data_IF_480151291251
#
_entry.id   IF_480151291251
#
_cell.length_a   1.000
_cell.length_b   1.000
_cell.length_c   1.000
_cell.angle_alpha   90.00
_cell.angle_beta   90.00
_cell.angle_gamma   90.00
#
_symmetry.space_group_name_H-M   'P 1'
#
loop_
_entity.id
_entity.type
_entity.pdbx_description
1 polymer ?
#
# COMPACT_ATOMS: atom_id res chain seq x y z
N UNK A 1 -14.36 22.62 18.57
CA UNK A 1 -13.50 21.39 19.29
C UNK A 1 -12.89 20.07 18.07
N UNK A 2 -11.82 20.45 17.96
CA UNK A 2 -11.36 18.86 16.94
C UNK A 2 -11.36 17.85 18.36
N UNK A 3 -12.07 16.40 18.30
CA UNK A 3 -12.26 15.66 18.49
C UNK A 3 -11.14 15.35 19.13
N UNK A 4 -10.79 15.65 20.66
CA UNK A 4 -9.47 14.60 21.56
C UNK A 4 -8.89 13.31 20.80
N UNK A 5 -9.78 12.40 20.44
CA UNK A 5 -9.92 11.34 19.73
C UNK A 5 -9.56 10.63 18.42
N UNK A 6 -9.85 11.92 17.65
CA UNK A 6 -9.21 12.35 16.27
C UNK A 6 -7.84 12.87 15.73
N UNK A 7 -7.39 13.49 16.91
CA UNK A 7 -5.94 14.33 17.09
C UNK A 7 -4.87 12.82 17.89
N UNK A 8 -5.77 11.75 19.10
CA UNK A 8 -5.08 11.11 19.45
C UNK A 8 -4.70 9.76 18.03
N UNK A 9 -5.48 9.57 17.71
CA UNK A 9 -5.54 8.45 15.91
C UNK A 9 -4.61 9.06 15.56
N UNK A 10 -4.93 10.27 14.91
CA UNK A 10 -3.55 10.78 14.03
C UNK A 10 -2.29 10.43 14.69
N UNK A 11 -2.22 10.99 16.11
CA UNK A 11 -0.51 10.62 16.34
C UNK A 11 -0.56 8.93 16.33
N UNK A 12 -1.34 8.09 16.56
CA UNK A 12 -0.99 6.83 16.98
C UNK A 12 -0.61 6.45 15.77
N UNK A 13 -0.93 6.73 14.50
CA UNK A 13 -0.67 6.20 13.21
C UNK A 13 0.53 6.86 12.90
N UNK A 14 0.36 7.90 12.88
CA UNK A 14 2.17 8.71 12.99
C UNK A 14 3.23 7.81 13.35
N UNK A 15 2.94 7.70 14.64
CA UNK A 15 3.78 6.89 15.47
C UNK A 15 3.59 5.27 14.83
N UNK A 16 3.65 4.83 13.81
CA UNK A 16 3.72 3.79 13.60
C UNK A 16 2.70 2.24 14.02
N UNK A 17 1.76 2.63 14.99
CA UNK A 17 0.99 1.56 15.06
C UNK A 17 0.02 1.22 14.01
N UNK A 18 -0.25 -0.05 14.21
CA UNK A 18 -1.53 -0.34 13.09
C UNK A 18 -2.29 -0.02 13.22
N UNK A 19 -3.12 0.36 12.05
CA UNK A 19 -4.98 0.91 11.91
C UNK A 19 -5.79 -0.02 12.63
N UNK A 20 -5.59 -1.19 12.56
CA UNK A 20 -6.30 -2.07 13.25
C UNK A 20 -6.18 -1.85 15.12
N UNK A 21 -5.06 -1.81 15.55
CA UNK A 21 -5.39 -1.26 16.93
C UNK A 21 -5.51 -0.27 17.41
N UNK A 22 -5.14 1.04 16.35
CA UNK A 22 -5.84 2.17 16.45
C UNK A 22 -7.02 2.35 16.85
N UNK A 23 -7.92 1.51 15.48
CA UNK A 23 -9.58 1.82 15.44
C UNK A 23 -10.14 1.39 16.51
N UNK A 24 -9.77 0.04 17.09
CA UNK A 24 -9.90 -0.71 18.02
C UNK A 24 -9.67 0.14 19.78
N UNK A 25 -8.26 0.65 19.35
CA UNK A 25 -8.37 1.77 21.22
C UNK A 25 -9.30 3.26 20.77
N UNK A 26 -9.08 3.89 19.79
CA UNK A 26 -9.80 4.95 19.88
C UNK A 26 -11.58 4.52 20.11
N UNK A 27 -12.20 3.38 19.72
CA UNK A 27 -13.18 2.37 19.88
C UNK A 27 -13.56 2.16 21.00
N UNK A 28 -12.86 1.26 22.22
CA UNK A 28 -12.73 1.24 23.56
C UNK A 28 -12.59 2.15 24.20
N UNK A 29 -11.87 3.51 23.94
CA UNK A 29 -12.22 4.73 24.66
C UNK A 29 -13.36 5.35 23.84
N UNK A 30 -14.25 5.57 23.50
CA UNK A 30 -15.26 6.21 23.07
C UNK A 30 -16.28 5.42 23.93
N UNK A 31 -15.95 4.21 24.39
CA UNK A 31 -17.03 3.52 24.88
C UNK A 31 -16.67 3.91 26.34
N UNK A 32 -15.83 3.87 27.00
CA UNK A 32 -15.52 4.45 28.45
C UNK A 32 -15.98 6.03 28.05
N UNK A 33 -15.70 6.67 27.33
CA UNK A 33 -16.48 8.35 27.41
C UNK A 33 -18.01 8.10 27.47
N UNK A 34 -18.25 7.42 26.79
CA UNK A 34 -20.07 7.23 26.55
C UNK A 34 -20.35 6.84 28.11
N UNK A 35 -19.93 5.48 28.15
CA UNK A 35 -20.24 5.14 29.86
C UNK A 35 -20.08 6.60 30.90
N UNK A 36 -18.95 7.22 30.85
CA UNK A 36 -18.63 8.23 31.49
C UNK A 36 -19.92 9.37 31.46
N UNK A 37 -20.19 9.50 30.28
CA UNK A 37 -21.26 10.97 29.93
C UNK A 37 -22.50 10.13 31.05
N UNK A 38 -22.66 8.71 30.58
CA UNK A 38 -24.14 8.47 30.94
C UNK A 38 -24.34 8.25 32.44
N UNK A 39 -23.32 7.84 32.91
CA UNK A 39 -22.98 8.31 34.08
C UNK A 39 -23.52 9.07 35.17
N UNK A 40 -22.74 10.20 34.13
CA UNK A 40 -22.84 12.05 34.41
C UNK A 40 -24.61 12.61 34.22
N UNK A 41 -25.00 12.09 33.16
CA UNK A 41 -26.58 12.77 32.96
C UNK A 41 -26.95 11.63 33.84
N UNK A 42 -26.76 10.76 33.88
CA UNK A 42 -28.01 10.22 35.38
C UNK A 42 -27.71 10.92 36.86
N UNK A 43 -26.75 11.12 37.02
CA UNK A 43 -26.18 12.27 38.36
C UNK A 43 -27.15 13.76 37.89
N UNK A 44 -27.74 13.56 37.00
CA UNK A 44 -28.30 15.09 36.56
C UNK A 44 -27.79 16.16 35.38
N UNK A 45 -26.87 16.09 35.21
CA UNK A 45 -26.20 17.25 34.60
C UNK A 45 -26.71 16.86 32.67
N UNK A 46 -26.50 18.10 32.21
CA UNK A 46 -27.02 17.98 30.92
C UNK A 46 -26.34 17.23 29.77
N UNK A 47 -26.65 16.96 29.12
CA UNK A 47 -25.99 16.11 28.22
C UNK A 47 -24.78 16.90 27.41
N UNK A 48 -24.93 18.22 27.09
CA UNK A 48 -23.63 18.79 26.74
C UNK A 48 -22.41 18.69 28.04
N UNK A 49 -23.00 19.15 29.15
CA UNK A 49 -21.64 19.18 30.16
C UNK A 49 -21.37 18.34 30.55
N UNK A 50 -22.27 16.99 30.83
CA UNK A 50 -21.70 15.27 30.83
C UNK A 50 -21.07 15.27 29.75
N UNK A 51 -21.00 15.01 28.66
CA UNK A 51 -19.89 15.27 27.83
C UNK A 51 -18.76 15.78 27.97
N UNK A 52 -18.48 16.95 27.92
CA UNK A 52 -17.62 18.07 28.15
C UNK A 52 -16.48 17.27 29.52
N UNK A 53 -17.47 17.16 31.00
CA UNK A 53 -16.84 16.79 31.64
C UNK A 53 -16.10 15.15 31.87
N UNK A 54 -17.23 14.79 30.92
CA UNK A 54 -16.51 13.01 30.54
C UNK A 54 -14.97 12.92 29.31
N UNK A 55 -15.02 13.81 28.64
CA UNK A 55 -13.83 13.71 27.76
C UNK A 55 -12.72 14.96 28.66
N UNK A 56 -12.93 15.86 29.78
CA UNK A 56 -11.91 16.38 30.93
C UNK A 56 -11.71 15.16 31.83
N UNK A 57 -12.41 13.86 32.13
CA UNK A 57 -12.45 13.22 32.68
C UNK A 57 -11.13 11.70 31.99
N UNK A 58 -11.75 11.54 30.94
CA UNK A 58 -10.39 10.75 30.07
C UNK A 58 -9.12 10.95 29.81
N UNK A 59 -8.77 12.20 30.08
CA UNK A 59 -7.47 13.22 30.14
C UNK A 59 -6.77 13.53 29.42
N UNK A 60 -5.84 13.78 29.19
CA UNK A 60 -4.74 14.40 28.29
C UNK A 60 -4.63 13.17 26.90
N UNK A 61 -4.26 13.61 25.80
CA UNK A 61 -4.20 12.60 24.32
C UNK A 61 -2.77 12.18 24.95
N UNK A 62 -1.90 13.02 25.14
CA UNK A 62 -0.08 12.79 25.59
C UNK A 62 -0.34 11.25 26.53
N UNK A 63 -0.73 11.64 27.21
CA UNK A 63 -0.74 10.46 28.51
C UNK A 63 -1.28 9.27 28.31
N UNK A 64 -2.54 9.39 27.25
CA UNK A 64 -2.69 8.19 26.47
C UNK A 64 -2.07 7.17 25.33
N UNK A 65 -1.18 8.61 24.38
CA UNK A 65 -0.57 7.61 23.82
C UNK A 65 0.92 7.41 24.41
N UNK A 66 1.51 7.41 25.67
CA UNK A 66 2.81 7.12 25.73
C UNK A 66 2.68 5.73 26.13
N UNK A 67 2.08 4.98 26.74
CA UNK A 67 1.72 3.47 26.77
C UNK A 67 2.11 3.06 25.33
N UNK A 68 1.33 3.19 24.80
CA UNK A 68 1.01 2.19 23.21
C UNK A 68 2.28 2.97 22.49
N UNK A 69 3.33 3.85 22.39
CA UNK A 69 4.35 4.05 21.53
C UNK A 69 5.37 3.60 22.12
N UNK A 70 5.55 3.40 23.76
CA UNK A 70 6.45 2.91 24.29
C UNK A 70 6.79 1.23 24.00
N UNK A 71 5.42 0.57 24.30
CA UNK A 71 5.58 -0.71 23.81
C UNK A 71 5.93 -0.94 22.09
N UNK A 72 7.08 -1.59 22.16
CA UNK A 72 6.97 -2.05 20.67
C UNK A 72 5.94 -3.19 19.62
N UNK A 73 5.54 -3.86 21.07
CA UNK A 73 4.92 -4.77 20.33
C UNK A 73 3.16 -4.24 19.34
N UNK A 74 2.96 -2.87 19.64
CA UNK A 74 1.84 -2.21 18.84
C UNK A 74 2.60 -1.72 17.77
N UNK A 75 3.36 -1.44 17.17
CA UNK A 75 4.21 -1.37 15.98
C UNK A 75 3.77 -1.95 15.26
N UNK A 76 3.42 -1.90 13.91
CA UNK A 76 3.20 -2.52 12.93
C UNK A 76 4.91 -2.85 12.02
N UNK A 77 4.72 -3.72 11.44
CA UNK A 77 5.66 -4.31 10.96
C UNK A 77 6.54 -3.83 9.42
N UNK A 78 5.22 -3.08 9.03
CA UNK A 78 5.89 -2.00 7.76
C UNK A 78 6.06 -0.68 8.66
N UNK A 79 6.13 -0.57 9.99
CA UNK A 79 6.91 0.77 10.46
C UNK A 79 8.08 -0.21 11.19
N UNK A 80 8.12 -1.16 11.18
CA UNK A 80 9.64 -1.55 11.67
C UNK A 80 10.59 -1.91 10.66
N UNK A 81 9.92 -2.17 9.47
CA UNK A 81 10.78 -2.43 8.11
C UNK A 81 10.51 -1.66 7.01
N UNK A 82 10.44 -0.73 7.30
CA UNK A 82 9.75 0.02 5.71
C UNK A 82 10.29 -0.26 4.33
N UNK A 83 11.52 -0.53 4.88
CA UNK A 83 12.20 -0.55 3.24
C UNK A 83 11.47 -1.94 2.54
N UNK A 84 11.33 -2.84 3.50
CA UNK A 84 11.10 -4.32 3.35
C UNK A 84 9.48 -4.51 3.00
N UNK A 85 8.75 -3.64 3.30
CA UNK A 85 7.12 -3.52 3.03
C UNK A 85 6.72 -3.00 1.27
N UNK A 86 7.71 -1.48 1.56
CA UNK A 86 7.89 -0.82 0.24
C UNK A 86 8.35 -0.94 -0.44
N UNK A 87 9.37 -1.24 -0.30
CA UNK A 87 10.14 -1.48 -1.67
C UNK A 87 10.77 -3.17 -1.88
N UNK A 88 11.20 -3.81 -1.11
CA UNK A 88 11.71 -5.02 -1.11
C UNK A 88 9.74 -5.60 -1.40
N UNK A 89 9.29 -6.28 -1.43
CA UNK A 89 8.09 -6.91 -1.35
C UNK A 89 7.62 -6.62 -2.71
N UNK A 90 7.24 -4.94 -3.19
CA UNK A 90 6.64 -4.46 -4.61
C UNK A 90 7.39 -5.41 -5.54
N UNK A 91 9.03 -5.09 -5.28
CA UNK A 91 9.53 -5.88 -6.33
C UNK A 91 10.06 -7.14 -6.61
N UNK A 92 9.66 -8.05 -5.43
CA UNK A 92 9.41 -9.19 -5.60
C UNK A 92 7.89 -10.06 -6.32
N UNK A 93 7.37 -9.03 -5.90
CA UNK A 93 5.36 -9.48 -5.92
C UNK A 93 5.89 -9.36 -8.00
N UNK A 94 6.37 -7.88 -8.27
CA UNK A 94 6.81 -8.12 -9.96
C UNK A 94 8.10 -8.86 -10.48
N UNK A 95 8.52 -9.73 -9.83
CA UNK A 95 9.44 -10.44 -10.54
C UNK A 95 8.64 -11.75 -10.53
N UNK A 96 8.09 -12.07 -9.26
CA UNK A 96 7.20 -13.35 -9.34
C UNK A 96 6.07 -12.79 -10.41
N UNK A 97 5.56 -12.18 -10.98
CA UNK A 97 4.36 -12.07 -11.85
C UNK A 97 5.73 -12.53 -13.25
N UNK A 98 7.00 -11.96 -13.60
CA UNK A 98 7.78 -12.26 -14.87
C UNK A 98 7.83 -13.91 -14.93
N UNK A 99 8.33 -14.05 -13.62
CA UNK A 99 9.08 -15.76 -13.78
C UNK A 99 7.93 -16.39 -13.55
N UNK A 100 6.34 -16.27 -12.89
CA UNK A 100 5.19 -17.02 -13.34
C UNK A 100 5.32 -16.77 -14.52
N UNK A 101 5.05 -15.75 -15.10
CA UNK A 101 4.27 -15.33 -16.51
C UNK A 101 5.18 -16.44 -18.24
N UNK A 102 6.43 -16.32 -17.91
CA UNK A 102 7.90 -17.13 -18.32
C UNK A 102 7.84 -18.08 -18.42
N UNK A 103 6.99 -18.69 -16.97
CA UNK A 103 7.17 -20.22 -17.07
C UNK A 103 5.67 -20.56 -17.37
N UNK A 104 4.68 -19.93 -17.52
CA UNK A 104 3.15 -19.91 -18.16
C UNK A 104 3.41 -20.10 -19.60
N UNK A 105 4.11 -19.37 -20.27
CA UNK A 105 4.35 -19.37 -21.88
C UNK A 105 5.24 -20.46 -22.18
N UNK A 106 6.76 -21.08 -21.19
CA UNK A 106 7.40 -22.30 -21.53
C UNK A 106 6.05 -23.13 -21.28
N UNK A 107 5.19 -23.42 -20.33
CA UNK A 107 4.54 -24.53 -20.24
C UNK A 107 3.49 -24.54 -21.50
N UNK A 108 2.93 -23.19 -21.79
CA UNK A 108 1.87 -23.24 -22.96
C UNK A 108 2.84 -23.76 -24.58
N UNK A 109 3.62 -23.58 -24.55
CA UNK A 109 4.74 -23.80 -25.59
C UNK A 109 4.43 -25.10 -25.96
N UNK A 110 5.07 -26.23 -24.86
CA UNK A 110 4.78 -27.83 -24.87
C UNK A 110 2.94 -28.35 -24.66
N UNK A 111 1.98 -27.19 -25.28
CA UNK A 111 0.45 -28.22 -24.89
C UNK A 111 -0.09 -27.44 -26.34
N UNK A 112 -1.21 -27.95 -26.73
CA UNK A 112 -2.23 -27.25 -27.79
C UNK A 112 -2.25 -26.26 -27.76
N UNK A 113 -2.05 -25.28 -26.93
CA UNK A 113 -1.88 -23.77 -26.82
C UNK A 113 -0.95 -23.18 -28.04
N UNK A 114 0.44 -24.09 -28.50
CA UNK A 114 1.27 -23.44 -29.30
C UNK A 114 0.73 -22.12 -29.79
N UNK A 115 -0.30 -22.36 -31.09
CA UNK A 115 -0.55 -21.36 -31.75
C UNK A 115 -1.03 -19.95 -31.44
N UNK A 116 -1.36 -20.43 -29.96
CA UNK A 116 -1.94 -18.93 -29.00
C UNK A 116 -0.67 -18.20 -28.68
N UNK A 117 0.77 -18.62 -28.51
CA UNK A 117 2.03 -18.55 -27.79
C UNK A 117 1.89 -16.80 -27.85
N UNK A 118 1.88 -16.32 -29.12
CA UNK A 118 2.08 -15.09 -29.76
C UNK A 118 1.18 -14.16 -29.03
N UNK A 119 0.03 -14.38 -28.85
CA UNK A 119 -1.28 -13.79 -28.06
C UNK A 119 -1.30 -14.08 -26.60
N UNK A 120 -0.53 -15.04 -26.10
CA UNK A 120 -0.30 -14.88 -24.79
C UNK A 120 1.05 -14.40 -24.25
N UNK A 121 2.25 -13.72 -24.81
CA UNK A 121 3.50 -13.28 -24.89
C UNK A 121 2.61 -11.72 -24.87
N UNK A 122 1.94 -11.34 -26.11
CA UNK A 122 1.84 -10.22 -25.98
C UNK A 122 0.96 -9.89 -24.47
N UNK A 123 -0.20 -10.53 -24.36
CA UNK A 123 -1.14 -10.37 -23.20
C UNK A 123 -0.09 -10.24 -21.85
N UNK A 124 0.94 -11.42 -21.56
CA UNK A 124 1.90 -11.02 -20.73
C UNK A 124 2.83 -9.76 -20.43
N UNK A 125 3.02 -9.39 -21.59
CA UNK A 125 3.46 -7.74 -21.98
C UNK A 125 2.90 -6.88 -21.28
N UNK A 126 1.39 -6.81 -21.58
CA UNK A 126 0.37 -5.91 -20.94
C UNK A 126 0.23 -5.62 -20.08
N UNK A 127 0.25 -7.30 -19.43
CA UNK A 127 0.35 -7.59 -17.60
C UNK A 127 1.11 -6.94 -17.19
N UNK A 128 2.54 -6.91 -17.51
CA UNK A 128 4.02 -7.07 -16.84
C UNK A 128 4.03 -4.97 -16.96
N UNK A 129 3.42 -4.65 -18.12
CA UNK A 129 3.51 -3.19 -18.63
C UNK A 129 2.62 -2.58 -17.60
N UNK A 130 1.17 -2.57 -17.12
CA UNK A 130 0.82 -2.07 -16.30
C UNK A 130 0.54 -2.57 -14.33
N UNK A 131 1.27 -3.59 -14.34
CA UNK A 131 1.58 -4.54 -13.10
C UNK A 131 2.44 -3.56 -11.67
N UNK A 132 2.90 -2.77 -12.23
CA UNK A 132 4.13 -1.45 -11.47
C UNK A 132 3.33 -0.65 -11.14
N UNK A 133 1.90 0.11 -12.11
CA UNK A 133 1.05 0.74 -11.90
C UNK A 133 0.29 0.33 -10.36
N UNK A 134 -0.16 -0.98 -10.48
CA UNK A 134 -1.30 -1.69 -9.66
C UNK A 134 -0.58 -1.48 -8.34
N UNK A 135 0.95 -2.24 -8.29
CA UNK A 135 1.51 -2.41 -7.61
C UNK A 135 2.12 -1.25 -6.43
N UNK A 136 2.14 -0.15 -7.34
CA UNK A 136 1.98 1.20 -6.83
C UNK A 136 1.08 1.65 -6.29
N UNK A 137 -0.04 1.53 -6.90
CA UNK A 137 -1.00 2.03 -6.29
C UNK A 137 -1.35 1.49 -4.51
N UNK A 138 -1.62 0.10 -4.84
CA UNK A 138 -1.39 -0.77 -3.59
C UNK A 138 -0.30 0.14 -2.28
N UNK A 139 0.58 -0.15 -2.61
CA UNK A 139 1.39 0.49 -1.36
C UNK A 139 1.65 1.67 -1.13
N UNK A 140 0.79 2.47 -2.11
CA UNK A 140 0.86 4.22 -1.74
C UNK A 140 -0.68 3.89 -0.43
N UNK A 141 -1.22 3.66 -0.95
CA UNK A 141 -2.51 3.45 -0.25
C UNK A 141 -2.37 2.94 1.01
N UNK A 142 -1.18 1.78 0.96
CA UNK A 142 -0.87 1.18 2.31
C UNK A 142 -0.19 2.28 2.85
N UNK A 143 0.52 2.65 2.29
CA UNK A 143 1.39 4.26 3.24
C UNK A 143 0.67 5.34 3.77
N UNK A 144 -0.12 5.44 2.92
CA UNK A 144 -1.16 6.35 3.35
C UNK A 144 -2.18 6.14 4.50
N UNK A 145 -2.82 4.64 4.73
CA UNK A 145 -3.28 4.29 5.83
C UNK A 145 -2.69 4.32 6.74
N UNK A 146 -1.40 4.28 6.59
CA UNK A 146 -0.45 3.82 8.21
C UNK A 146 0.27 4.85 8.48
N UNK A 147 -0.18 6.20 7.82
CA UNK A 147 0.59 7.50 7.94
C UNK A 147 1.87 7.50 7.70
N UNK A 148 2.05 6.38 6.80
CA UNK A 148 4.07 5.93 7.06
C UNK A 148 4.59 7.49 5.69
N UNK A 149 6.09 7.62 6.40
CA UNK A 149 6.72 8.45 4.91
C UNK A 149 6.88 7.73 4.12
N UNK A 150 6.84 9.02 2.70
CA UNK A 150 6.36 8.64 1.84
C UNK A 150 7.81 7.70 1.33
N UNK A 151 8.83 8.49 1.62
CA UNK A 151 10.64 8.54 1.70
C UNK A 151 10.91 6.67 0.33
N UNK A 152 9.87 5.63 1.46
CA UNK A 152 10.36 4.08 0.78
C UNK A 152 9.25 3.67 0.12
N UNK A 153 8.07 4.17 -0.23
CA UNK A 153 6.95 3.91 -1.30
C UNK A 153 7.31 4.68 -2.81
N UNK A 154 7.62 5.68 -2.37
CA UNK A 154 8.49 6.60 -3.85
C UNK A 154 9.57 5.95 -4.13
N UNK A 155 10.59 5.40 -3.73
CA UNK A 155 11.81 4.24 -4.15
C UNK A 155 10.89 2.82 -4.50
N UNK A 156 10.23 2.31 -4.05
CA UNK A 156 9.54 1.80 -4.54
C UNK A 156 9.12 1.88 -5.78
N UNK A 157 8.15 2.77 -6.23
CA UNK A 157 7.37 3.21 -7.27
C UNK A 157 8.37 3.33 -8.42
N UNK A 158 9.04 4.25 -7.97
CA UNK A 158 9.99 4.20 -9.02
C UNK A 158 10.95 3.05 -9.24
N UNK A 159 11.44 2.54 -8.57
CA UNK A 159 12.27 0.91 -8.70
C UNK A 159 11.12 0.03 -9.97
N UNK A 160 9.88 -0.17 -9.03
CA UNK A 160 9.30 -0.28 -10.08
C UNK A 160 9.06 -0.59 -11.85
N UNK A 161 8.86 1.00 -11.89
CA UNK A 161 8.92 1.25 -12.78
C UNK A 161 9.60 1.40 -14.01
N UNK A 162 11.45 1.37 -13.56
CA UNK A 162 12.60 1.30 -13.92
C UNK A 162 12.28 0.21 -14.36
N UNK A 163 12.44 -1.50 -13.54
CA UNK A 163 12.27 -2.55 -13.73
C UNK A 163 11.39 -2.46 -15.03
N UNK A 164 9.96 -2.26 -14.85
CA UNK A 164 8.65 -2.12 -16.47
C UNK A 164 9.03 -1.69 -17.50
N UNK A 165 9.72 -0.47 -17.17
CA UNK A 165 10.16 0.20 -18.60
C UNK A 165 11.58 -0.35 -19.77
N UNK A 166 12.51 -1.07 -18.72
CA UNK A 166 13.83 -1.38 -19.41
C UNK A 166 13.33 -2.72 -19.99
N UNK A 167 12.52 -3.86 -19.29
CA UNK A 167 12.13 -4.92 -19.41
C UNK A 167 11.00 -5.37 -21.11
N UNK A 168 12.08 -5.48 -21.62
CA UNK A 168 10.90 -6.57 -22.99
C UNK A 168 11.34 -7.63 -22.83
N UNK A 169 9.96 -8.42 -23.52
CA UNK A 169 9.46 -9.90 -24.02
C UNK A 169 8.97 -9.74 -25.47
N UNK A 170 9.58 -10.56 -25.82
CA UNK A 170 9.29 -11.05 -27.14
C UNK A 170 9.19 -12.62 -27.50
N UNK A 171 8.08 -13.00 -28.10
CA UNK A 171 7.94 -14.17 -28.22
C UNK A 171 7.90 -14.62 -29.94
N UNK A 172 8.82 -15.56 -30.74
CA UNK A 172 9.28 -15.61 -31.91
C UNK A 172 8.20 -16.95 -32.05
N UNK A 173 7.42 -17.19 -32.92
CA UNK A 173 6.89 -18.57 -33.34
C UNK A 173 7.90 -19.34 -33.96
N UNK A 174 8.03 -20.49 -34.04
CA UNK A 174 8.79 -21.40 -34.98
C UNK A 174 8.36 -21.42 -36.47
N UNK A 175 9.10 -21.01 -37.02
CA UNK A 175 9.81 -20.94 -38.49
C UNK A 175 9.66 -22.63 -39.43
N UNK A 176 10.09 -22.57 -41.01
CA UNK A 176 10.08 -23.90 -41.48
C UNK A 176 11.47 -24.16 -40.85
N UNK A 177 12.32 -23.67 -40.63
CA UNK A 177 13.77 -23.77 -40.17
C UNK A 177 14.75 -23.33 -39.10
N UNK A 178 13.32 -22.74 -38.43
CA UNK A 178 13.92 -21.70 -37.07
C UNK A 178 13.15 -22.32 -36.05
N UNK A 179 13.37 -22.61 -34.89
CA UNK A 179 13.05 -22.67 -33.69
C UNK A 179 12.53 -21.52 -32.76
N UNK A 180 11.11 -21.52 -32.40
CA UNK A 180 10.69 -20.79 -31.79
C UNK A 180 11.46 -20.16 -30.36
N UNK A 181 11.24 -19.04 -30.31
CA UNK A 181 12.12 -18.48 -29.23
C UNK A 181 11.37 -17.51 -27.92
N UNK A 182 11.05 -17.89 -26.73
CA UNK A 182 10.83 -16.75 -25.74
C UNK A 182 11.80 -16.24 -25.24
N UNK A 183 11.88 -14.87 -26.13
CA UNK A 183 13.02 -13.99 -25.53
C UNK A 183 12.92 -12.83 -24.34
N UNK A 184 13.73 -13.30 -23.03
CA UNK A 184 13.39 -11.83 -21.99
C UNK A 184 14.69 -10.60 -22.29
N UNK A 185 14.48 -9.51 -22.46
CA UNK A 185 15.68 -8.29 -22.54
C UNK A 185 15.52 -7.45 -21.66
N UNK A 186 16.74 -6.62 -21.24
CA UNK A 186 16.61 -5.58 -20.29
C UNK A 186 17.60 -4.52 -20.93
N UNK A 187 16.72 -3.52 -21.76
CA UNK A 187 17.04 -2.35 -22.61
C UNK A 187 17.74 -1.39 -21.43
N UNK A 188 18.15 -0.17 -21.91
CA UNK A 188 17.36 1.56 -21.40
C UNK A 188 16.30 1.76 -21.62
N UNK A 189 15.49 1.85 -20.24
CA UNK A 189 14.27 2.74 -20.42
C UNK A 189 13.86 3.57 -21.20
N UNK A 190 12.95 3.41 -21.79
CA UNK A 190 12.64 4.61 -22.65
C UNK A 190 12.14 5.76 -21.63
N UNK A 191 12.28 7.13 -21.78
CA UNK A 191 12.67 7.90 -20.63
C UNK A 191 10.88 8.47 -20.98
N UNK A 192 9.98 7.98 -21.86
CA UNK A 192 8.64 8.65 -22.44
C UNK A 192 7.66 7.66 -21.31
N UNK A 193 8.06 6.34 -21.85
CA UNK A 193 7.16 5.34 -21.13
C UNK A 193 7.58 5.18 -19.33
N UNK A 194 9.13 5.83 -19.17
CA UNK A 194 9.31 5.72 -17.36
C UNK A 194 8.35 6.88 -17.02
N UNK A 195 8.90 8.03 -17.43
CA UNK A 195 7.87 9.13 -17.04
C UNK A 195 6.26 8.85 -16.90
N UNK A 196 5.67 8.00 -17.73
CA UNK A 196 4.36 7.87 -18.59
C UNK A 196 3.88 7.10 -17.19
N UNK A 197 4.64 5.86 -16.63
CA UNK A 197 4.31 4.69 -15.74
C UNK A 197 4.73 5.75 -14.44
N UNK A 198 5.36 6.61 -13.86
CA UNK A 198 5.87 7.21 -12.24
C UNK A 198 4.36 7.85 -12.36
N UNK A 199 4.31 8.78 -13.82
CA UNK A 199 2.57 9.78 -13.58
C UNK A 199 1.52 8.74 -13.66
N UNK A 200 1.45 8.10 -13.84
CA UNK A 200 0.13 6.90 -13.46
C UNK A 200 0.21 6.41 -12.46
N UNK A 201 1.60 6.07 -11.77
CA UNK A 201 1.74 5.27 -10.16
C UNK A 201 1.45 6.39 -9.36
N UNK A 202 1.41 7.51 -9.31
CA UNK A 202 1.28 8.60 -8.21
C UNK A 202 -0.24 9.51 -8.20
N UNK A 203 -1.00 9.04 -9.16
CA UNK A 203 -2.41 9.27 -9.12
C UNK A 203 -3.19 9.10 -8.23
N UNK A 204 -2.98 8.47 -7.10
CA UNK A 204 -3.70 7.90 -6.16
C UNK A 204 -3.33 8.93 -5.35
N UNK A 205 -2.29 9.40 -5.35
CA UNK A 205 -1.67 10.87 -3.79
C UNK A 205 -2.27 11.92 -4.31
N UNK A 206 -2.53 12.28 -5.96
CA UNK A 206 -2.93 13.83 -6.13
C UNK A 206 -4.57 13.65 -6.02
N UNK A 207 -5.08 12.36 -6.53
CA UNK A 207 -7.00 12.78 -6.48
C UNK A 207 -7.39 12.92 -5.37
N UNK A 208 -6.49 13.16 -3.83
CA UNK A 208 -7.17 13.14 -2.33
C UNK A 208 -7.41 14.67 -2.35
N UNK A 209 -8.12 14.62 -1.97
CA UNK A 209 -8.65 16.04 -0.80
C UNK A 209 -7.49 17.08 0.05
N UNK A 210 -7.53 17.98 -0.21
CA UNK A 210 -6.65 18.69 0.16
C UNK A 210 -7.56 19.05 1.62
N UNK A 211 -6.91 18.75 3.15
CA UNK A 211 -7.33 18.62 4.36
C UNK A 211 -7.35 20.58 4.42
N UNK A 212 -8.72 21.25 4.38
CA UNK A 212 -9.14 22.84 4.19
C UNK A 212 -8.34 22.92 6.03
#
# INVERSE_FOLDING_TARGET
MRDCLLSLREQLLVGGISPRHVDRYIRELSEHRDDIAEHLRESGLSSTEAYSRANHRLGDSDVLLLPMLADRRFRSRAARWPALFYLALPLLAQFALIVGGVLALLFAAGTGLRPAIVDLGTGLALLLLVSPIVIAWLTLLAAQRRRASLRWPMLGVLAGALVSAALRIGVTPPGPDTAGQIGLTLGTPPLILLIFLLLLSILPISLQPRPE
#
